data_IF_602960551890
#
_entry.id   IF_602960551890
#
_cell.length_a   1.000
_cell.length_b   1.000
_cell.length_c   1.000
_cell.angle_alpha   90.00
_cell.angle_beta   90.00
_cell.angle_gamma   90.00
#
_symmetry.space_group_name_H-M   'P 1'
#
loop_
_entity.id
_entity.type
_entity.pdbx_description
1 polymer ?
#
# COMPACT_ATOMS: atom_id res chain seq x y z
N UNK A 1 18.45 -11.22 -3.15
CA UNK A 1 18.25 -10.36 -4.74
C UNK A 1 17.09 -10.76 -4.99
N UNK A 2 16.19 -11.55 -4.78
CA UNK A 2 14.48 -11.43 -4.85
C UNK A 2 13.93 -10.10 -4.33
N UNK A 3 14.26 -10.05 -2.84
CA UNK A 3 14.07 -8.88 -2.33
C UNK A 3 13.76 -7.95 -3.21
N UNK A 4 15.09 -7.07 -3.85
CA UNK A 4 15.57 -6.23 -4.52
C UNK A 4 15.05 -6.14 -6.25
N UNK A 5 14.84 -7.35 -6.44
CA UNK A 5 14.17 -7.19 -7.75
C UNK A 5 12.62 -7.03 -7.30
N UNK A 6 11.98 -7.30 -6.47
CA UNK A 6 10.52 -7.09 -5.97
C UNK A 6 10.67 -5.77 -5.55
N UNK A 7 11.16 -4.94 -5.30
CA UNK A 7 11.43 -3.42 -4.87
C UNK A 7 11.95 -2.66 -5.85
N UNK A 8 12.60 -3.26 -7.00
CA UNK A 8 12.83 -2.73 -8.48
C UNK A 8 11.64 -2.70 -8.92
N UNK A 9 10.94 -3.70 -9.70
CA UNK A 9 9.84 -4.01 -10.15
C UNK A 9 8.70 -3.10 -9.40
N UNK A 10 8.48 -2.74 -8.07
CA UNK A 10 7.79 -1.86 -7.97
C UNK A 10 8.14 -0.13 -8.05
N UNK A 11 9.18 0.08 -8.30
CA UNK A 11 9.64 1.18 -8.47
C UNK A 11 9.72 1.70 -10.39
N UNK A 12 9.74 0.40 -11.15
CA UNK A 12 9.49 0.18 -12.46
C UNK A 12 8.30 0.60 -13.27
N UNK A 13 7.45 -0.09 -12.05
CA UNK A 13 5.79 -0.21 -12.51
C UNK A 13 5.30 1.58 -12.18
N UNK A 14 5.59 1.56 -10.98
CA UNK A 14 5.22 3.02 -10.64
C UNK A 14 5.64 3.98 -11.48
N UNK A 15 6.77 4.19 -11.99
CA UNK A 15 7.63 4.72 -13.04
C UNK A 15 6.72 5.04 -14.49
N UNK A 16 6.47 3.34 -14.76
CA UNK A 16 5.64 2.84 -15.89
C UNK A 16 3.99 3.54 -16.14
N UNK A 17 3.62 3.73 -14.63
CA UNK A 17 1.72 4.11 -14.75
C UNK A 17 2.04 5.62 -14.57
N UNK A 18 2.83 6.16 -14.24
CA UNK A 18 3.27 8.00 -13.89
C UNK A 18 3.19 7.93 -15.68
N UNK A 19 3.91 7.66 -16.39
CA UNK A 19 4.63 7.97 -17.29
C UNK A 19 3.35 7.52 -18.84
N UNK A 20 2.72 6.58 -18.12
CA UNK A 20 2.62 5.34 -19.68
C UNK A 20 0.87 4.95 -19.32
N UNK A 21 0.63 4.32 -18.50
CA UNK A 21 -0.09 3.71 -17.90
C UNK A 21 -1.84 4.44 -17.73
N UNK A 22 -1.02 5.66 -16.54
CA UNK A 22 -2.34 6.83 -16.35
C UNK A 22 -1.83 7.65 -16.96
N UNK A 23 -0.39 8.07 -16.85
CA UNK A 23 -0.14 9.50 -18.01
C UNK A 23 -0.33 10.75 -17.36
N UNK A 24 0.17 10.76 -16.04
CA UNK A 24 0.22 12.12 -15.41
C UNK A 24 1.00 13.43 -15.49
N UNK A 25 2.45 12.07 -15.85
CA UNK A 25 3.63 12.55 -16.42
C UNK A 25 5.03 12.38 -17.17
N UNK A 26 3.70 12.33 -18.55
CA UNK A 26 4.64 12.42 -19.52
C UNK A 26 5.58 13.04 -19.98
N UNK A 27 6.64 12.14 -20.30
CA UNK A 27 8.07 12.67 -20.72
C UNK A 27 9.04 12.94 -19.17
N UNK A 28 8.39 12.25 -18.44
CA UNK A 28 9.50 11.88 -16.97
C UNK A 28 10.84 11.17 -17.13
N UNK A 29 12.04 12.17 -17.30
CA UNK A 29 12.90 11.79 -16.85
C UNK A 29 14.21 11.93 -15.71
N UNK A 30 13.87 10.49 -15.18
CA UNK A 30 14.60 11.20 -13.60
C UNK A 30 15.75 10.00 -13.49
N UNK A 31 16.72 10.36 -13.21
CA UNK A 31 17.76 9.28 -13.04
C UNK A 31 17.40 8.41 -12.18
N UNK A 32 18.02 6.99 -11.79
CA UNK A 32 17.77 6.29 -10.84
C UNK A 32 18.10 6.51 -8.89
N UNK A 33 19.04 7.79 -8.87
CA UNK A 33 18.78 8.81 -7.79
C UNK A 33 17.98 9.60 -7.51
N UNK A 34 17.15 9.97 -8.69
CA UNK A 34 16.24 10.75 -8.13
C UNK A 34 14.61 10.02 -7.54
N UNK A 35 14.58 8.78 -8.89
CA UNK A 35 13.86 7.92 -8.25
C UNK A 35 13.79 7.50 -6.91
N UNK A 36 15.30 7.01 -5.88
CA UNK A 36 15.36 6.71 -5.05
C UNK A 36 15.06 8.13 -4.10
N UNK A 37 15.42 9.22 -4.31
CA UNK A 37 14.83 10.51 -3.37
C UNK A 37 13.40 10.83 -3.57
N UNK A 38 12.49 9.92 -4.95
CA UNK A 38 11.31 10.15 -4.47
C UNK A 38 10.72 11.96 -5.20
N UNK A 39 11.72 11.98 -6.62
CA UNK A 39 12.02 12.92 -7.06
C UNK A 39 10.64 13.56 -8.03
N UNK A 40 9.77 12.27 -7.84
CA UNK A 40 8.69 12.35 -9.21
C UNK A 40 7.41 12.63 -8.11
N UNK A 41 5.94 12.95 -9.18
CA UNK A 41 5.05 13.61 -8.22
C UNK A 41 3.56 12.84 -8.37
N UNK A 42 3.78 11.68 -7.13
CA UNK A 42 2.97 11.04 -6.64
C UNK A 42 3.19 10.23 -5.83
N UNK A 43 2.41 9.34 -4.71
CA UNK A 43 2.82 8.17 -3.86
C UNK A 43 2.05 6.89 -4.41
N UNK A 44 3.32 5.53 -3.90
CA UNK A 44 2.13 4.02 -4.14
C UNK A 44 2.36 3.63 -2.11
N UNK A 45 1.08 4.15 -1.30
CA UNK A 45 1.59 3.22 -0.46
C UNK A 45 1.16 2.08 -0.34
N UNK A 46 1.96 1.77 0.46
CA UNK A 46 1.29 0.50 0.84
C UNK A 46 0.81 -0.59 2.34
N UNK A 47 -0.40 -1.35 2.13
CA UNK A 47 -1.16 -1.55 3.55
C UNK A 47 -0.10 -2.20 4.72
N UNK A 48 -0.28 -1.75 5.76
CA UNK A 48 0.75 -1.94 6.53
C UNK A 48 1.97 -0.88 7.11
N UNK A 49 2.43 0.05 5.94
CA UNK A 49 2.99 1.20 6.38
C UNK A 49 2.07 2.14 7.40
N UNK A 50 3.02 2.96 7.75
CA UNK A 50 2.36 3.86 8.55
C UNK A 50 0.96 5.07 8.18
N UNK A 51 0.92 5.56 6.67
CA UNK A 51 0.36 5.54 5.90
C UNK A 51 -0.92 5.21 6.00
N UNK A 52 -1.25 3.74 6.03
CA UNK A 52 -2.47 2.95 5.99
C UNK A 52 -1.92 1.62 6.62
N UNK A 53 -1.87 1.87 7.71
CA UNK A 53 -1.38 0.54 8.67
C UNK A 53 -2.20 -0.62 8.95
N UNK A 54 -3.30 -0.72 8.48
CA UNK A 54 -4.00 -1.46 8.19
C UNK A 54 -3.92 -2.89 6.96
N UNK A 55 -3.54 -4.11 7.64
CA UNK A 55 -3.18 -4.58 6.48
C UNK A 55 -4.47 -5.79 6.33
N UNK A 56 -5.68 -5.56 6.43
CA UNK A 56 -6.76 -6.22 6.39
C UNK A 56 -7.55 -5.90 4.92
N UNK A 57 -6.89 -4.65 4.57
CA UNK A 57 -7.12 -4.22 3.18
C UNK A 57 -6.08 -4.87 1.88
N UNK A 58 -5.51 -6.16 1.87
CA UNK A 58 -4.93 -6.62 1.10
C UNK A 58 -5.88 -7.42 0.05
N UNK A 59 -6.65 -8.04 0.98
CA UNK A 59 -7.45 -9.25 0.36
C UNK A 59 -8.37 -8.47 -0.37
N UNK A 60 -8.66 -7.55 -0.37
CA UNK A 60 -9.85 -6.57 -1.49
C UNK A 60 -8.67 -6.29 -2.55
N UNK A 61 -7.37 -5.89 -2.03
CA UNK A 61 -6.92 -5.12 -3.09
C UNK A 61 -6.43 -6.53 -4.45
N UNK A 62 -6.09 -7.72 -3.81
CA UNK A 62 -5.87 -8.74 -4.79
C UNK A 62 -6.82 -9.54 -5.15
N UNK A 63 -8.31 -9.16 -4.61
CA UNK A 63 -9.28 -9.68 -5.54
C UNK A 63 -9.64 -8.77 -6.93
N UNK A 64 -9.61 -7.24 -6.38
CA UNK A 64 -9.83 -6.37 -7.56
C UNK A 64 -8.31 -6.69 -8.44
N UNK A 65 -7.45 -7.10 -8.70
CA UNK A 65 -6.49 -7.34 -9.66
C UNK A 65 -6.26 -8.54 -9.78
N UNK A 66 -7.42 -9.31 -9.67
CA UNK A 66 -6.94 -10.94 -9.79
C UNK A 66 -5.79 -11.46 -9.33
N UNK A 67 -5.00 -10.98 -8.49
CA UNK A 67 -3.70 -10.75 -8.39
C UNK A 67 -2.87 -12.44 -7.95
N UNK A 68 -3.99 -13.41 -6.77
CA UNK A 68 -3.12 -14.64 -6.95
C UNK A 68 -3.22 -15.55 -8.38
N UNK A 69 -4.33 -15.35 -8.92
CA UNK A 69 -4.15 -15.80 -10.22
C UNK A 69 -3.72 -15.07 -11.72
N UNK A 70 -3.33 -13.78 -11.65
CA UNK A 70 -2.08 -13.88 -12.20
C UNK A 70 -0.67 -13.42 -12.02
N UNK A 71 -0.42 -13.84 -11.00
CA UNK A 71 0.68 -13.69 -10.20
C UNK A 71 1.57 -15.19 -9.95
N UNK A 72 0.47 -15.61 -8.85
CA UNK A 72 1.07 -17.00 -8.07
C UNK A 72 1.48 -16.06 -6.61
N UNK A 73 1.42 -14.91 -5.95
CA UNK A 73 1.43 -14.55 -4.58
C UNK A 73 -0.18 -14.74 -4.12
N UNK A 74 0.08 -15.18 -3.10
CA UNK A 74 -1.01 -15.23 -1.71
C UNK A 74 -1.17 -14.78 -0.73
N UNK A 75 -1.98 -14.73 -0.05
CA UNK A 75 -2.16 -13.86 1.29
C UNK A 75 -2.26 -14.93 2.37
N UNK A 76 -1.45 -15.19 3.52
CA UNK A 76 -1.16 -15.96 4.32
C UNK A 76 -2.78 -15.30 5.65
N UNK A 77 -3.06 -16.43 6.25
CA UNK A 77 -4.34 -15.76 7.20
C UNK A 77 -4.21 -14.83 8.55
N UNK A 78 -2.63 -14.04 8.31
CA UNK A 78 -2.32 -12.69 8.49
C UNK A 78 -1.94 -11.63 7.81
N UNK A 79 -2.12 -11.86 6.54
CA UNK A 79 -2.28 -10.90 5.37
C UNK A 79 -1.27 -10.82 4.52
N UNK A 80 0.19 -11.39 5.45
CA UNK A 80 1.48 -11.29 4.85
C UNK A 80 1.43 -12.05 3.32
N UNK A 81 2.06 -11.27 2.23
CA UNK A 81 2.66 -11.78 1.11
C UNK A 81 3.22 -13.44 1.26
N UNK A 82 2.78 -14.38 0.16
CA UNK A 82 4.11 -15.59 -0.21
C UNK A 82 3.88 -15.56 -1.71
N UNK A 83 5.10 -16.15 -2.25
CA UNK A 83 6.61 -15.84 -1.90
C UNK A 83 6.72 -13.71 -1.16
N UNK A 84 7.38 -14.10 -0.30
CA UNK A 84 8.02 -12.99 0.40
C UNK A 84 8.53 -11.38 0.24
N UNK A 85 9.26 -11.92 -1.17
CA UNK A 85 9.33 -11.16 -1.86
C UNK A 85 8.68 -10.35 -2.99
N UNK A 86 7.88 -9.47 -2.59
CA UNK A 86 6.70 -9.55 -3.22
C UNK A 86 6.08 -7.84 -2.60
N UNK A 87 5.55 -7.08 -3.66
CA UNK A 87 4.78 -5.54 -2.71
C UNK A 87 4.31 -5.48 -3.86
N UNK A 88 3.06 -4.76 -2.70
CA UNK A 88 1.40 -4.46 -3.52
C UNK A 88 1.49 -2.93 -2.68
N UNK A 89 0.48 -2.05 -3.45
CA UNK A 89 -0.04 -1.03 -2.40
C UNK A 89 -1.04 -0.61 -3.53
N UNK A 90 -1.28 1.07 -3.63
CA UNK A 90 -1.79 1.65 -4.24
C UNK A 90 -1.50 2.30 -5.26
N UNK A 91 -1.73 3.71 -6.35
CA UNK A 91 -0.89 4.50 -6.75
C UNK A 91 -1.87 5.73 -6.61
N UNK A 92 -1.17 6.90 -5.98
CA UNK A 92 -2.63 8.50 -6.13
C UNK A 92 -1.41 9.36 -6.69
N UNK A 93 -2.20 9.80 -7.98
CA UNK A 93 -1.63 10.78 -8.59
C UNK A 93 -1.43 12.49 -8.46
N UNK A 94 -2.11 12.51 -7.09
CA UNK A 94 -2.16 13.86 -7.04
C UNK A 94 -1.18 14.52 -6.34
N UNK A 95 -0.93 15.66 -6.76
CA UNK A 95 0.48 16.64 -6.84
C UNK A 95 0.99 16.57 -5.17
N UNK A 96 0.14 16.80 -4.18
CA UNK A 96 -0.29 17.31 -2.97
C UNK A 96 -0.29 15.84 -2.12
N UNK A 97 -0.51 14.69 -2.93
CA UNK A 97 -0.14 13.32 -1.81
C UNK A 97 1.00 13.31 -1.75
N UNK A 98 1.48 13.55 -0.36
CA UNK A 98 2.75 12.52 0.93
C UNK A 98 2.34 11.40 1.49
N UNK A 99 3.66 10.83 2.24
CA UNK A 99 3.26 10.26 3.15
C UNK A 99 3.20 11.16 4.57
N UNK A 100 2.23 10.47 5.23
CA UNK A 100 2.16 10.45 6.65
C UNK A 100 1.47 9.87 7.55
N UNK A 101 2.10 9.50 8.86
CA UNK A 101 1.41 8.48 9.70
C UNK A 101 0.32 8.85 10.25
N UNK A 102 -0.39 7.63 10.05
CA UNK A 102 -1.77 8.02 10.85
C UNK A 102 -2.11 8.67 11.94
N UNK A 103 -0.97 7.75 13.18
CA UNK A 103 -0.86 8.10 14.81
C UNK A 103 -1.51 7.40 15.19
N UNK A 104 -1.83 7.80 16.44
CA UNK A 104 -2.81 7.25 17.56
C UNK A 104 -4.65 7.29 16.79
N UNK A 105 -5.52 6.40 17.43
CA UNK A 105 -6.44 6.74 17.18
C UNK A 105 -7.23 6.32 18.21
N UNK A 106 -8.27 7.40 18.41
CA UNK A 106 -9.21 7.33 19.72
C UNK A 106 -10.41 5.70 19.24
N UNK A 107 -10.88 5.67 20.81
CA UNK A 107 -12.38 4.77 20.33
C UNK A 107 -13.33 4.84 19.26
N UNK A 108 -13.75 6.31 19.52
CA UNK A 108 -14.88 7.04 18.32
C UNK A 108 -14.58 6.54 17.34
N UNK A 109 -12.52 6.81 16.66
CA UNK A 109 -12.74 6.24 14.78
C UNK A 109 -12.39 4.80 14.55
N UNK A 110 -12.05 4.05 15.89
CA UNK A 110 -12.20 2.78 16.06
C UNK A 110 -13.32 2.28 15.75
N UNK A 111 -14.30 2.82 16.25
CA UNK A 111 -16.23 2.13 16.54
C UNK A 111 -16.77 2.72 15.00
N UNK A 112 -16.18 3.78 14.05
CA UNK A 112 -16.48 4.36 13.22
C UNK A 112 -16.27 3.30 11.90
N UNK A 113 -14.87 2.73 11.74
CA UNK A 113 -13.80 2.23 11.37
C UNK A 113 -14.45 0.39 11.00
N UNK A 114 -14.87 -0.28 12.59
CA UNK A 114 -15.44 -1.10 12.62
C UNK A 114 -16.58 -1.23 11.93
N UNK A 115 -17.71 -0.39 11.89
CA UNK A 115 -18.81 -0.52 11.02
C UNK A 115 -18.65 -0.29 9.90
N UNK A 116 -18.00 0.37 9.21
CA UNK A 116 -17.90 0.46 7.85
C UNK A 116 -16.86 -0.46 7.11
N UNK A 117 -16.13 -1.51 8.18
CA UNK A 117 -15.02 -2.51 7.35
C UNK A 117 -16.65 -4.01 8.16
N UNK A 118 -17.47 -3.79 8.40
CA UNK A 118 -18.46 -5.02 8.63
C UNK A 118 -17.73 -5.60 9.05
N UNK A 119 -17.00 -5.49 10.66
CA UNK A 119 -16.49 -6.09 11.68
C UNK A 119 -16.84 -5.89 12.36
N UNK A 120 -16.78 -6.45 14.05
CA UNK A 120 -16.58 -6.27 15.29
C UNK A 120 -15.16 -5.60 15.89
N UNK A 121 -15.66 -4.79 16.68
CA UNK A 121 -14.56 -4.12 17.56
C UNK A 121 -13.64 -4.75 17.84
N UNK A 122 -13.42 -6.19 18.40
CA UNK A 122 -12.28 -6.76 18.65
C UNK A 122 -11.30 -7.44 17.93
N UNK A 123 -12.02 -7.75 16.39
CA UNK A 123 -11.23 -7.63 15.05
C UNK A 123 -10.72 -6.31 14.52
N UNK A 124 -11.52 -5.20 14.80
CA UNK A 124 -10.82 -3.89 14.97
C UNK A 124 -9.67 -3.48 15.51
N UNK A 125 -10.06 -3.95 16.73
CA UNK A 125 -8.45 -3.64 17.49
C UNK A 125 -7.49 -4.33 17.51
N UNK A 126 -8.01 -6.04 16.83
CA UNK A 126 -6.77 -6.84 16.15
C UNK A 126 -5.81 -6.21 15.52
N UNK A 127 -6.57 -6.17 14.31
CA UNK A 127 -5.91 -5.23 13.22
C UNK A 127 -5.07 -4.01 13.07
N UNK A 128 -5.85 -3.02 14.18
CA UNK A 128 -5.43 -1.52 14.43
C UNK A 128 -4.26 -1.33 15.61
N UNK A 129 -3.85 -3.03 16.34
CA UNK A 129 -3.52 -2.63 17.46
C UNK A 129 -2.26 -1.70 17.79
N UNK A 130 -1.44 -1.54 17.19
CA UNK A 130 -0.05 -0.54 16.79
C UNK A 130 -0.31 0.93 17.49
N UNK A 131 -1.96 1.27 16.33
CA UNK A 131 -2.46 2.94 16.53
C UNK A 131 -3.68 3.11 17.34
N UNK A 132 -3.89 2.45 18.33
CA UNK A 132 -4.76 2.31 19.35
C UNK A 132 -3.91 3.41 20.41
N UNK A 133 -4.50 4.64 20.73
CA UNK A 133 -4.60 5.14 21.94
C UNK A 133 -4.81 4.67 23.04
N UNK A 134 -3.46 4.86 23.95
CA UNK A 134 -3.77 4.14 25.40
C UNK A 134 -5.56 4.21 26.26
#
# INVERSE_FOLDING_TARGET
LADRLAEAFAEKMHELVRKDLWGFAEGEDLSNEDIIKERYTSIRPAPGYPACPDHSAKPELFRLLDASAGTGVELTESFAMTPTAAVSGYYFAHPEAHYFGVGKIGEDQLADYADRRGVDIETAKRWLRPNLAD
#
